data_IF_776970019165
#
_entry.id   IF_776970019165
#
_cell.length_a   1.000
_cell.length_b   1.000
_cell.length_c   1.000
_cell.angle_alpha   90.00
_cell.angle_beta   90.00
_cell.angle_gamma   90.00
#
_symmetry.space_group_name_H-M   'P 1'
#
loop_
_entity.id
_entity.type
_entity.pdbx_description
1 polymer ?
#
# COMPACT_ATOMS: atom_id res chain seq x y z
N UNK A 1 -1.86 29.35 -2.19
CA UNK A 1 -3.13 28.85 -2.29
C UNK A 1 -3.87 27.63 -3.10
N UNK A 2 -3.24 26.78 -3.52
CA UNK A 2 -3.21 25.67 -5.10
C UNK A 2 -3.05 24.08 -4.18
N UNK A 3 -2.22 24.38 -2.72
CA UNK A 3 -1.92 22.57 -2.74
C UNK A 3 -3.29 21.78 -1.71
N UNK A 4 -3.90 22.32 -1.24
CA UNK A 4 -5.45 21.64 -0.65
C UNK A 4 -5.74 21.21 -1.70
N UNK A 5 -6.14 21.16 -2.87
CA UNK A 5 -6.88 20.71 -4.05
C UNK A 5 -5.64 19.50 -4.26
N UNK A 6 -4.89 19.76 -4.34
CA UNK A 6 -4.00 18.89 -4.86
C UNK A 6 -3.16 17.85 -3.38
N UNK A 7 -3.34 18.19 -2.34
CA UNK A 7 -3.61 17.01 -1.96
C UNK A 7 -4.82 16.13 -1.39
N UNK A 8 -6.10 16.86 -1.50
CA UNK A 8 -6.86 15.97 -1.81
C UNK A 8 -7.29 14.41 -2.96
N UNK A 9 -6.89 15.36 -3.92
CA UNK A 9 -6.78 14.43 -4.71
C UNK A 9 -5.30 13.40 -5.27
N UNK A 10 -4.31 13.65 -4.19
CA UNK A 10 -3.23 12.37 -4.02
C UNK A 10 -4.07 11.63 -3.35
N UNK A 11 -4.72 11.96 -1.88
CA UNK A 11 -5.04 11.19 -0.94
C UNK A 11 -6.50 10.27 -1.75
N UNK A 12 -7.63 10.74 -2.93
CA UNK A 12 -8.55 10.17 -3.14
C UNK A 12 -7.57 8.89 -4.10
N UNK A 13 -6.64 9.39 -5.08
CA UNK A 13 -5.85 8.37 -5.93
C UNK A 13 -5.28 6.86 -4.94
N UNK A 14 -5.10 7.41 -3.84
CA UNK A 14 -4.24 6.81 -2.66
C UNK A 14 -5.41 5.53 -2.24
N UNK A 15 -6.54 6.27 -2.08
CA UNK A 15 -7.38 5.60 -1.35
C UNK A 15 -8.06 4.37 -2.46
N UNK A 16 -8.02 4.92 -4.01
CA UNK A 16 -8.89 3.83 -4.55
C UNK A 16 -7.86 2.63 -5.17
N UNK A 17 -6.78 2.86 -4.99
CA UNK A 17 -5.03 2.19 -5.28
C UNK A 17 -5.64 1.22 -3.97
N UNK A 18 -5.37 1.31 -2.71
CA UNK A 18 -5.94 1.01 -1.66
C UNK A 18 -6.87 -0.43 -1.68
N UNK A 19 -7.88 0.20 -2.38
CA UNK A 19 -9.65 -0.26 -2.54
C UNK A 19 -9.08 -1.39 -3.81
N UNK A 20 -8.73 -0.80 -4.95
CA UNK A 20 -8.11 -1.93 -5.96
C UNK A 20 -7.65 -3.33 -5.81
N UNK A 21 -6.45 -2.77 -4.43
CA UNK A 21 -5.76 -3.65 -4.27
C UNK A 21 -6.63 -4.64 -3.58
N UNK A 22 -7.12 -4.32 -2.63
CA UNK A 22 -8.02 -4.94 -1.61
C UNK A 22 -9.17 -5.74 -2.11
N UNK A 23 -10.00 -4.80 -3.17
CA UNK A 23 -10.98 -6.20 -4.06
C UNK A 23 -10.25 -7.38 -4.96
N UNK A 24 -8.82 -6.77 -5.58
CA UNK A 24 -8.45 -7.54 -6.83
C UNK A 24 -8.22 -8.83 -5.52
N UNK A 25 -7.67 -8.67 -3.79
CA UNK A 25 -7.20 -9.41 -3.72
C UNK A 25 -8.29 -9.83 -2.40
N UNK A 26 -9.12 -9.54 -2.55
CA UNK A 26 -10.57 -10.59 -1.80
C UNK A 26 -10.05 -11.68 -1.02
N UNK A 27 -9.51 -12.59 -2.01
CA UNK A 27 -8.64 -13.63 -1.35
C UNK A 27 -7.25 -13.82 -1.90
N UNK A 28 -6.12 -13.43 -0.65
CA UNK A 28 -4.80 -13.64 -1.66
C UNK A 28 -4.17 -14.70 -1.95
N UNK A 29 -3.81 -15.53 -2.55
CA UNK A 29 -2.78 -15.90 -2.84
C UNK A 29 -1.78 -14.92 -3.31
N UNK A 30 -0.80 -14.76 -2.05
CA UNK A 30 0.13 -13.56 -2.56
C UNK A 30 0.98 -13.02 -1.27
N UNK A 31 0.57 -13.69 -0.13
CA UNK A 31 1.10 -14.29 0.97
C UNK A 31 1.77 -15.64 0.56
N UNK A 32 3.37 -15.72 0.32
CA UNK A 32 3.86 -16.93 0.16
C UNK A 32 3.30 -18.12 1.63
N UNK A 33 2.30 -18.66 1.31
CA UNK A 33 1.75 -19.77 2.90
C UNK A 33 2.30 -20.60 2.10
N UNK A 34 3.85 -21.06 2.49
CA UNK A 34 3.97 -22.34 2.76
C UNK A 34 3.57 -22.87 3.89
N UNK A 35 2.70 -23.70 3.33
CA UNK A 35 2.34 -24.79 3.88
C UNK A 35 2.91 -26.01 3.84
N UNK A 36 3.89 -26.76 4.71
CA UNK A 36 4.45 -27.91 4.20
C UNK A 36 3.96 -28.82 5.74
N UNK A 37 3.06 -29.39 5.62
CA UNK A 37 2.29 -30.52 7.11
C UNK A 37 1.91 -29.50 7.80
N UNK A 38 2.19 -29.37 9.24
CA UNK A 38 2.32 -28.69 10.33
C UNK A 38 2.57 -27.39 10.50
N UNK A 39 3.68 -26.94 9.51
CA UNK A 39 4.37 -25.31 9.63
C UNK A 39 3.60 -24.67 8.50
N UNK A 40 3.37 -23.29 8.66
CA UNK A 40 2.66 -22.19 7.57
C UNK A 40 3.85 -21.29 7.83
N UNK A 41 4.29 -21.10 6.95
CA UNK A 41 5.21 -19.91 6.69
C UNK A 41 4.06 -18.40 5.64
N UNK A 42 4.89 -17.50 6.51
CA UNK A 42 3.36 -16.43 5.90
C UNK A 42 4.62 -15.07 5.46
N UNK A 43 4.73 -15.02 4.37
CA UNK A 43 5.59 -14.02 3.95
C UNK A 43 5.02 -12.50 2.78
N UNK A 44 4.81 -11.68 3.75
CA UNK A 44 3.28 -10.44 3.03
C UNK A 44 4.46 -9.47 2.75
N UNK A 45 4.67 -9.81 1.52
CA UNK A 45 5.48 -9.01 -0.04
C UNK A 45 4.35 -7.83 0.26
N UNK A 46 3.08 -8.42 -0.56
CA UNK A 46 2.08 -7.29 -0.94
C UNK A 46 1.99 -6.05 0.43
N UNK A 47 1.93 -6.58 1.34
CA UNK A 47 1.71 -5.63 2.52
C UNK A 47 3.08 -4.74 2.65
N UNK A 48 4.41 -5.36 2.45
CA UNK A 48 5.58 -4.11 2.71
C UNK A 48 5.77 -3.63 1.40
N UNK A 49 5.55 -3.63 0.33
CA UNK A 49 5.30 -3.17 -0.76
C UNK A 49 4.27 -1.92 -1.00
N UNK A 50 3.07 -1.75 -0.41
CA UNK A 50 2.38 -0.54 0.36
C UNK A 50 3.10 0.16 1.21
N UNK A 51 3.46 -0.16 2.14
CA UNK A 51 3.91 -0.19 3.30
C UNK A 51 5.08 0.70 2.74
N UNK A 52 6.27 0.44 1.77
CA UNK A 52 7.41 0.98 1.41
C UNK A 52 6.69 2.54 0.49
N UNK A 53 5.88 2.19 -0.29
CA UNK A 53 5.08 3.08 -1.47
C UNK A 53 4.26 4.25 -0.72
N UNK A 54 3.87 4.00 0.59
CA UNK A 54 3.16 4.81 1.65
C UNK A 54 4.17 5.92 2.22
N UNK A 55 5.05 5.51 2.53
CA UNK A 55 6.24 5.75 3.19
C UNK A 55 7.00 7.14 2.34
N UNK A 56 7.19 6.26 1.61
CA UNK A 56 7.99 7.15 0.13
C UNK A 56 6.96 8.89 -0.24
N UNK A 57 5.99 8.10 -0.31
CA UNK A 57 5.02 9.59 -0.91
C UNK A 57 4.98 10.33 0.15
N UNK A 58 5.02 9.69 1.67
CA UNK A 58 4.67 10.81 2.75
C UNK A 58 6.11 11.71 2.73
N UNK A 59 6.87 10.82 2.69
CA UNK A 59 8.61 11.44 2.89
C UNK A 59 8.85 12.31 1.61
N UNK A 60 8.19 12.21 0.43
CA UNK A 60 8.53 13.44 -0.76
C UNK A 60 7.58 14.48 -0.53
N UNK A 61 6.04 13.85 0.54
CA UNK A 61 5.57 15.25 0.44
C UNK A 61 6.66 16.49 1.65
N UNK A 62 6.91 15.60 2.63
CA UNK A 62 7.40 16.47 3.53
C UNK A 62 8.92 16.65 3.17
N UNK A 63 9.49 16.29 2.39
CA UNK A 63 10.62 16.77 1.58
C UNK A 63 9.90 18.07 0.45
N UNK A 64 9.10 18.12 -0.06
CA UNK A 64 8.70 18.97 -0.90
C UNK A 64 8.26 20.67 -0.15
N UNK A 65 7.52 20.03 1.18
CA UNK A 65 7.09 21.61 2.03
C UNK A 65 8.16 22.08 2.61
N UNK A 66 9.93 21.88 2.56
CA UNK A 66 10.60 22.38 2.82
C UNK A 66 11.55 23.44 1.47
#
# INVERSE_FOLDING_TARGET
MNEFPKMFIVLGVLFIVIGLIWSIFGKLPGDFLFKKGNTTFYFPIMTSIIVSVVASVVLYIIGKFR
#
